data_IF_021793826435
#
_entry.id   IF_021793826435
#
_cell.length_a   1.000
_cell.length_b   1.000
_cell.length_c   1.000
_cell.angle_alpha   90.00
_cell.angle_beta   90.00
_cell.angle_gamma   90.00
#
_symmetry.space_group_name_H-M   'P 1'
#
loop_
_entity.id
_entity.type
_entity.pdbx_description
1 polymer ?
#
# COMPACT_ATOMS: atom_id res chain seq x y z
N UNK A 1 2.63 -25.11 -13.09
CA UNK A 1 2.59 -24.49 -12.04
C UNK A 1 1.88 -23.25 -11.74
N UNK A 2 1.60 -22.79 -10.81
CA UNK A 2 0.11 -21.41 -11.20
C UNK A 2 0.88 -20.29 -10.96
N UNK A 3 1.61 -20.03 -11.75
CA UNK A 3 1.99 -18.41 -11.58
C UNK A 3 0.78 -17.36 -11.68
N UNK A 4 0.23 -17.00 -10.25
CA UNK A 4 -0.52 -16.38 -10.06
C UNK A 4 0.31 -14.83 -10.21
N UNK A 5 -0.25 -14.18 -11.60
CA UNK A 5 0.09 -13.31 -11.58
C UNK A 5 0.10 -12.05 -11.34
N UNK A 6 -0.05 -11.78 -9.94
CA UNK A 6 -0.55 -10.89 -8.92
C UNK A 6 0.12 -9.63 -9.95
N UNK A 7 -0.53 -8.52 -10.51
CA UNK A 7 -0.04 -7.78 -11.39
C UNK A 7 0.98 -6.84 -11.08
N UNK A 8 1.84 -6.54 -11.18
CA UNK A 8 3.17 -5.61 -10.62
C UNK A 8 2.76 -4.56 -9.79
N UNK A 9 2.29 -4.52 -8.60
CA UNK A 9 2.08 -3.44 -7.53
C UNK A 9 3.20 -1.94 -7.70
N UNK A 10 2.12 -0.76 -9.18
CA UNK A 10 3.08 0.49 -8.89
C UNK A 10 2.88 1.08 -7.88
N UNK A 11 4.27 1.41 -6.90
CA UNK A 11 4.02 2.66 -6.14
C UNK A 11 4.12 4.20 -6.39
N UNK A 12 3.09 5.20 -6.09
CA UNK A 12 3.62 6.18 -6.41
C UNK A 12 3.46 7.11 -5.44
N UNK A 13 4.14 8.21 -5.10
CA UNK A 13 3.98 9.21 -4.02
C UNK A 13 3.41 10.47 -4.92
N UNK A 14 2.20 10.56 -3.53
CA UNK A 14 0.88 11.64 -4.29
C UNK A 14 1.12 13.07 -4.02
N UNK A 15 1.84 12.96 -2.72
CA UNK A 15 2.78 14.54 -2.01
C UNK A 15 3.35 13.84 -0.55
N UNK A 16 3.98 14.56 -0.20
CA UNK A 16 4.76 14.21 1.22
C UNK A 16 3.79 13.03 1.98
N UNK A 17 4.23 12.19 2.64
CA UNK A 17 3.84 11.37 3.44
C UNK A 17 2.43 10.69 3.05
N UNK A 18 2.33 10.90 1.68
CA UNK A 18 1.21 10.07 0.67
C UNK A 18 1.55 9.02 -0.35
N UNK A 19 1.08 7.60 -0.21
CA UNK A 19 1.84 6.64 -1.27
C UNK A 19 0.77 6.18 -1.80
N UNK A 20 0.25 6.10 -3.00
CA UNK A 20 -0.91 5.41 -3.89
C UNK A 20 -0.02 4.27 -4.52
N UNK A 21 -0.81 3.38 -4.38
CA UNK A 21 -0.30 1.91 -4.59
C UNK A 21 -1.19 1.55 -6.05
N UNK A 22 -1.17 0.82 -7.09
CA UNK A 22 -1.98 0.78 -8.13
C UNK A 22 -1.09 -0.43 -8.69
N UNK A 23 -2.14 -1.14 -9.46
CA UNK A 23 -2.23 -2.36 -10.33
C UNK A 23 -3.08 -2.60 -11.24
N UNK A 24 -2.30 -2.86 -12.79
CA UNK A 24 -3.33 -2.25 -14.11
C UNK A 24 -3.88 -1.25 -14.01
N UNK A 25 -3.50 -0.37 -13.78
CA UNK A 25 -3.69 1.21 -13.70
C UNK A 25 -5.00 1.25 -13.11
N UNK A 26 -5.25 0.86 -11.68
CA UNK A 26 -6.37 0.96 -10.71
C UNK A 26 -5.63 1.09 -9.33
N UNK A 27 -6.19 2.14 -8.65
CA UNK A 27 -5.49 1.86 -7.21
C UNK A 27 -6.56 0.82 -6.54
N UNK A 28 -5.10 0.69 -5.57
CA UNK A 28 -5.54 -1.01 -4.69
C UNK A 28 -5.35 -0.52 -3.22
N UNK A 29 -4.47 0.74 -3.42
CA UNK A 29 -4.02 1.05 -1.82
C UNK A 29 -3.93 2.27 -1.62
N UNK A 30 -3.50 2.77 -0.69
CA UNK A 30 -2.80 3.84 0.19
C UNK A 30 -1.91 3.57 1.55
N UNK A 31 -1.10 4.44 1.61
CA UNK A 31 -0.03 4.20 2.77
C UNK A 31 -0.09 5.94 2.86
N UNK A 32 -0.82 5.93 3.97
CA UNK A 32 -0.08 7.41 4.86
C UNK A 32 0.20 7.45 6.05
N UNK A 33 1.66 8.29 5.89
CA UNK A 33 2.32 8.63 6.76
C UNK A 33 1.82 9.48 7.85
N UNK A 34 1.99 9.17 9.39
CA UNK A 34 1.18 10.05 10.29
C UNK A 34 2.45 10.31 11.62
N UNK A 35 3.07 11.44 11.48
CA UNK A 35 4.13 12.21 12.16
C UNK A 35 4.18 11.22 13.64
N UNK A 36 3.17 10.55 14.25
CA UNK A 36 3.39 10.52 15.50
C UNK A 36 2.90 8.72 15.81
N UNK A 37 2.52 8.35 14.70
CA UNK A 37 2.22 6.84 14.43
C UNK A 37 3.07 5.60 13.54
N UNK A 38 3.38 6.52 12.68
CA UNK A 38 4.16 5.42 11.59
C UNK A 38 3.19 5.97 10.43
N UNK A 39 3.81 4.51 9.44
CA UNK A 39 2.97 4.37 8.45
C UNK A 39 1.67 3.73 8.34
N UNK A 40 0.39 4.02 8.26
CA UNK A 40 -0.75 3.61 8.01
C UNK A 40 -1.21 3.48 6.68
N UNK A 41 -1.36 2.08 6.50
CA UNK A 41 -2.02 0.81 5.26
C UNK A 41 -3.62 0.77 5.30
N UNK A 42 -4.31 1.35 3.87
CA UNK A 42 -5.39 1.50 3.84
C UNK A 42 -5.86 0.91 2.40
N UNK A 43 -6.47 0.11 2.73
CA UNK A 43 -7.05 -0.97 1.12
C UNK A 43 -7.61 0.24 -0.06
N UNK A 44 -8.27 -0.41 -1.16
CA UNK A 44 -9.13 -0.13 -1.61
C UNK A 44 -10.84 0.22 -1.57
N UNK A 45 -11.03 -0.96 -0.34
CA UNK A 45 -12.49 -1.05 0.17
C UNK A 45 -12.08 -0.82 1.59
N UNK A 46 -11.50 0.57 1.69
CA UNK A 46 -10.91 1.32 2.84
C UNK A 46 -10.91 0.62 4.23
N UNK A 47 -10.40 -0.74 3.99
CA UNK A 47 -9.76 -1.40 5.26
C UNK A 47 -8.56 -0.89 5.75
N UNK A 48 -8.60 -0.71 6.83
CA UNK A 48 -6.93 -0.42 7.51
C UNK A 48 -6.13 -1.88 7.80
N UNK A 49 -5.24 -1.95 7.15
CA UNK A 49 -4.52 -3.15 7.63
C UNK A 49 -3.34 -3.46 8.78
N UNK A 50 -3.67 -1.89 9.35
CA UNK A 50 -2.15 -1.92 10.33
C UNK A 50 -1.55 -0.18 10.14
N UNK A 51 -0.59 0.08 10.90
CA UNK A 51 0.40 0.98 11.81
C UNK A 51 1.97 0.48 11.64
N UNK A 52 2.69 0.60 10.67
CA UNK A 52 3.98 -0.07 10.26
C UNK A 52 4.77 1.19 10.68
N UNK A 53 6.26 0.60 11.21
CA UNK A 53 7.56 1.84 10.92
C UNK A 53 8.01 2.77 10.28
N UNK A 54 7.80 1.47 9.01
CA UNK A 54 8.55 1.68 8.09
C UNK A 54 7.56 1.43 6.30
N UNK A 55 8.14 2.77 5.67
CA UNK A 55 7.12 2.69 4.43
C UNK A 55 7.40 1.24 3.50
N UNK A 56 8.07 0.62 3.85
CA UNK A 56 8.65 -0.99 3.16
C UNK A 56 7.82 -1.80 3.56
N UNK A 57 8.04 -1.61 5.21
CA UNK A 57 7.08 -2.72 5.60
C UNK A 57 5.58 -2.50 5.30
N UNK A 58 4.76 -1.10 5.71
CA UNK A 58 3.69 -1.08 4.84
C UNK A 58 3.29 -1.16 3.62
N UNK A 59 4.58 -1.13 2.48
CA UNK A 59 4.02 -1.47 1.26
C UNK A 59 3.87 -3.07 0.84
N UNK A 60 4.66 -3.64 1.57
CA UNK A 60 4.36 -5.33 1.74
C UNK A 60 2.92 -5.94 2.38
N UNK A 61 2.97 -4.87 3.53
CA UNK A 61 1.63 -5.65 3.61
C UNK A 61 0.39 -5.50 3.37
N UNK A 62 0.30 -4.17 2.19
CA UNK A 62 -0.56 -3.93 1.09
C UNK A 62 -0.34 -5.34 0.07
N UNK A 63 0.84 -5.57 -0.36
CA UNK A 63 1.31 -6.40 -1.70
C UNK A 63 0.52 -7.90 -0.71
N UNK A 64 0.64 -8.09 0.31
CA UNK A 64 0.43 -9.64 0.49
C UNK A 64 -1.03 -9.66 1.00
N UNK A 65 -1.58 -8.60 0.88
CA UNK A 65 -3.21 -7.97 1.22
C UNK A 65 -3.84 -8.10 -0.24
N UNK A 66 -3.27 -8.09 -1.17
CA UNK A 66 -4.09 -8.23 -2.68
C UNK A 66 -4.41 -9.27 -2.97
#
# INVERSE_FOLDING_TARGET
MADTLTAPVSWRSAQRGLWVASADEHPVGIVTEKWTHGFVVTTRTGRNLGTYRSLEEAQGALEASL
#
